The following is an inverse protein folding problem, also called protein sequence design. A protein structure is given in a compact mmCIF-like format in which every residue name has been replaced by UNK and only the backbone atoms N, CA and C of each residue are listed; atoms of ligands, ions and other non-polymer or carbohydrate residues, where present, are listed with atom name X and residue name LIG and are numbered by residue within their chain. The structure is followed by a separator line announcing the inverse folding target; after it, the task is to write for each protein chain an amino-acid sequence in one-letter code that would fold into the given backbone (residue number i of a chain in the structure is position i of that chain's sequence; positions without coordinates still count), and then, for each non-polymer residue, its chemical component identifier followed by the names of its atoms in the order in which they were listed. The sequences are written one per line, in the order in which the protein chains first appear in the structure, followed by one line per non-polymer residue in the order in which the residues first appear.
data_IF_845965859250
#
_entry.id   IF_845965859250
#
_cell.length_a   1.000
_cell.length_b   1.000
_cell.length_c   1.000
_cell.angle_alpha   90.00
_cell.angle_beta   90.00
_cell.angle_gamma   90.00
#
_symmetry.space_group_name_H-M   'P 1'
#
loop_
_entity.id
_entity.type
_entity.pdbx_description
1 polymer ?
#
# COMPACT_ATOMS: atom_id res chain seq x y z
N UNK A 1 7.95 -5.22 4.97
CA UNK A 1 6.83 -4.47 4.37
C UNK A 1 6.58 -3.86 3.27
N UNK A 2 5.47 -3.26 2.27
CA UNK A 2 5.95 -2.24 1.42
C UNK A 2 4.80 -1.64 1.22
N UNK A 3 4.56 -0.08 1.27
CA UNK A 3 3.91 0.75 0.83
C UNK A 3 3.64 1.14 -0.55
N UNK A 4 2.33 0.94 -1.31
CA UNK A 4 1.88 1.34 -2.72
C UNK A 4 1.19 1.92 -2.40
N UNK A 5 1.51 3.63 -3.04
CA UNK A 5 0.51 4.42 -3.45
C UNK A 5 0.58 4.86 -4.95
N UNK A 6 -0.90 4.77 -5.06
CA UNK A 6 -1.71 5.16 -6.93
C UNK A 6 -2.23 5.85 -6.88
N UNK A 7 -2.02 7.08 -7.30
CA UNK A 7 -2.87 8.26 -7.78
C UNK A 7 -3.95 8.07 -9.47
N UNK A 8 -4.94 8.11 -9.32
CA UNK A 8 -5.69 7.58 -10.48
C UNK A 8 -5.37 8.70 -11.79
N UNK A 9 -5.60 8.14 -12.86
CA UNK A 9 -5.65 9.05 -13.82
C UNK A 9 -7.17 9.72 -13.69
N UNK A 10 -7.24 10.94 -14.52
CA UNK A 10 -7.69 11.94 -14.64
C UNK A 10 -9.42 11.27 -15.53
N UNK A 11 -10.26 11.72 -14.04
CA UNK A 11 -11.82 11.65 -14.41
C UNK A 11 -12.20 10.06 -14.25
N UNK A 12 -11.27 9.67 -13.37
CA UNK A 12 -11.60 8.19 -12.47
C UNK A 12 -12.85 7.18 -13.40
N UNK A 13 -12.75 7.72 -14.45
CA UNK A 13 -13.40 6.38 -15.30
C UNK A 13 -12.93 4.73 -15.71
N UNK A 14 -11.05 4.85 -15.44
CA UNK A 14 -10.61 3.18 -15.28
C UNK A 14 -11.10 2.63 -14.11
N UNK A 15 -10.89 3.56 -13.03
CA UNK A 15 -11.07 2.68 -11.61
C UNK A 15 -12.78 2.38 -11.70
N UNK A 16 -14.13 3.03 -11.93
CA UNK A 16 -15.47 2.49 -11.56
C UNK A 16 -15.12 1.18 -12.74
N UNK A 17 -14.16 1.40 -13.95
CA UNK A 17 -14.50 0.26 -15.07
C UNK A 17 -13.76 -1.33 -14.26
N UNK A 18 -12.92 -0.77 -13.51
CA UNK A 18 -12.20 -2.20 -12.95
C UNK A 18 -12.31 -2.57 -11.51
N UNK A 19 -13.36 -1.56 -10.97
CA UNK A 19 -13.62 -1.72 -9.89
C UNK A 19 -14.62 -3.52 -9.45
N UNK A 20 -15.27 -3.51 -9.68
CA UNK A 20 -15.73 -5.32 -9.23
C UNK A 20 -14.54 -6.14 -9.44
N UNK A 21 -13.79 -6.70 -10.49
CA UNK A 21 -12.58 -7.32 -10.73
C UNK A 21 -11.42 -7.04 -9.91
N UNK A 22 -11.35 -5.74 -9.22
CA UNK A 22 -10.67 -5.53 -8.27
C UNK A 22 -10.91 -5.93 -6.82
N UNK A 23 -12.13 -5.84 -6.85
CA UNK A 23 -12.73 -5.93 -5.30
C UNK A 23 -13.10 -7.46 -5.32
N UNK A 24 -13.41 -8.47 -6.20
CA UNK A 24 -13.43 -9.79 -6.45
C UNK A 24 -11.60 -10.31 -5.88
N UNK A 25 -10.80 -9.76 -6.76
CA UNK A 25 -9.53 -10.10 -6.84
C UNK A 25 -8.85 -10.10 -5.28
N UNK A 26 -9.28 -8.58 -4.67
CA UNK A 26 -8.50 -8.56 -3.14
C UNK A 26 -9.31 -9.87 -1.98
N UNK A 27 -10.68 -9.29 -2.51
CA UNK A 27 -11.45 -10.97 -1.67
C UNK A 27 -10.87 -11.84 -1.68
N UNK A 28 -10.33 -12.46 -2.36
CA UNK A 28 -9.54 -13.68 -2.63
C UNK A 28 -8.28 -14.23 -1.83
N UNK A 29 -7.39 -12.31 -2.39
CA UNK A 29 -5.89 -12.57 -1.82
C UNK A 29 -5.93 -11.52 -0.75
N UNK A 30 -6.37 -11.41 0.06
CA UNK A 30 -5.98 -10.68 1.56
C UNK A 30 -4.85 -10.84 2.14
N UNK A 31 -4.32 -12.52 2.23
CA UNK A 31 -3.29 -12.67 3.06
C UNK A 31 -1.94 -11.72 3.22
N UNK A 32 -1.71 -11.51 1.73
CA UNK A 32 -0.53 -10.60 1.77
C UNK A 32 -1.15 -9.04 2.12
N UNK A 33 -2.09 -8.47 2.22
CA UNK A 33 -2.30 -7.35 2.43
C UNK A 33 -3.14 -6.91 3.79
N UNK A 34 -1.87 -5.96 4.77
CA UNK A 34 -2.17 -5.28 6.03
C UNK A 34 -3.59 -4.26 5.90
N UNK A 35 -3.31 -3.15 4.71
CA UNK A 35 -4.18 -2.25 4.71
C UNK A 35 -4.32 -2.01 3.44
N UNK A 36 -5.46 -2.10 3.03
CA UNK A 36 -5.69 -1.35 1.30
C UNK A 36 -7.08 -0.58 1.35
N UNK A 37 -6.97 0.34 0.83
CA UNK A 37 -8.15 2.08 0.83
C UNK A 37 -8.26 2.84 -0.08
N UNK A 38 -9.22 3.36 -0.49
CA UNK A 38 -9.18 4.53 -1.67
C UNK A 38 -8.52 5.54 -0.71
N UNK A 39 -8.02 6.50 -1.35
CA UNK A 39 -7.25 7.66 -1.01
C UNK A 39 -8.39 8.67 -1.25
N UNK A 40 -9.22 9.87 -0.37
CA UNK A 40 -9.97 10.67 -0.71
C UNK A 40 -9.51 12.04 -0.37
N UNK A 41 -9.97 12.92 -1.50
CA UNK A 41 -10.03 14.30 -1.08
C UNK A 41 -11.75 14.96 -1.30
N UNK A 42 -12.00 15.16 -0.48
CA UNK A 42 -13.24 15.61 -0.50
C UNK A 42 -14.60 14.63 -0.42
N UNK A 43 -14.02 13.44 -0.15
CA UNK A 43 -15.27 12.17 0.20
C UNK A 43 -15.13 11.49 -1.51
N UNK A 44 -14.03 11.99 -2.17
CA UNK A 44 -14.07 11.40 -4.04
C UNK A 44 -12.70 10.70 -3.55
N UNK A 45 -12.85 9.58 -4.54
CA UNK A 45 -11.62 8.65 -4.71
C UNK A 45 -10.86 9.94 -5.73
N UNK A 46 -9.42 9.02 -5.07
CA UNK A 46 -8.58 10.04 -5.92
C UNK A 46 -7.25 9.04 -6.39
N UNK A 47 -7.04 8.28 -5.43
CA UNK A 47 -6.23 6.96 -5.85
C UNK A 47 -6.31 5.65 -4.88
N UNK A 48 -5.02 5.02 -4.44
CA UNK A 48 -5.37 3.79 -3.63
C UNK A 48 -3.98 3.95 -2.90
N UNK A 49 -3.93 3.74 -1.37
CA UNK A 49 -3.32 3.12 -0.49
C UNK A 49 -2.89 2.11 0.02
N UNK A 50 -1.94 1.01 -0.74
CA UNK A 50 -1.87 -0.41 -0.20
C UNK A 50 -0.65 -0.60 0.59
N UNK A 51 -0.57 -1.22 1.80
CA UNK A 51 0.50 -1.72 3.10
C UNK A 51 0.40 -3.68 2.62
N UNK A 52 1.64 -3.97 2.35
CA UNK A 52 1.84 -5.18 2.11
C UNK A 52 2.84 -5.83 2.87
N UNK A 53 2.74 -7.30 3.43
CA UNK A 53 3.59 -8.12 4.38
C UNK A 53 3.93 -9.19 3.52
N UNK A 54 4.80 -8.65 2.54
CA UNK A 54 5.92 -9.33 1.36
C UNK A 54 7.12 -9.43 1.88
N UNK A 55 7.94 -11.12 1.17
CA UNK A 55 9.21 -11.22 1.78
C UNK A 55 10.02 -9.77 1.03
N UNK A 56 9.68 -9.91 -0.29
CA UNK A 56 10.67 -8.46 -1.40
C UNK A 56 9.47 -7.97 -2.17
N UNK A 57 10.80 -7.38 -3.06
CA UNK A 57 9.95 -6.55 -3.97
C UNK A 57 9.23 -7.25 -5.32
N UNK A 58 10.18 -8.25 -5.49
CA UNK A 58 9.54 -9.48 -6.26
C UNK A 58 7.91 -10.32 -6.48
N UNK A 59 7.86 -10.31 -5.12
CA UNK A 59 6.58 -11.13 -4.87
C UNK A 59 5.43 -10.07 -4.63
N UNK A 60 5.70 -8.74 -4.29
CA UNK A 60 5.15 -7.76 -4.40
C UNK A 60 4.41 -7.29 -6.05
N UNK A 61 5.70 -7.40 -6.87
CA UNK A 61 5.80 -7.08 -8.58
C UNK A 61 4.55 -8.33 -9.03
N UNK A 62 4.98 -9.26 -8.70
CA UNK A 62 4.05 -10.31 -8.76
C UNK A 62 2.53 -10.63 -7.96
N UNK A 63 2.33 -9.90 -7.07
CA UNK A 63 1.40 -9.51 -6.28
C UNK A 63 0.40 -8.46 -7.69
N UNK A 64 1.07 -7.39 -7.48
CA UNK A 64 0.30 -6.12 -8.47
C UNK A 64 0.21 -6.49 -9.75
N UNK A 65 1.05 -7.19 -10.59
CA UNK A 65 0.85 -7.65 -11.87
C UNK A 65 -0.75 -8.50 -11.93
N UNK A 66 -1.27 -9.21 -10.94
CA UNK A 66 -2.22 -10.22 -11.09
C UNK A 66 -3.59 -8.76 -10.47
N UNK A 67 -3.34 -7.70 -9.64
CA UNK A 67 -4.35 -6.82 -9.74
C UNK A 67 -4.94 -6.27 -10.57
N UNK A 68 -6.17 -5.79 -11.18
CA UNK A 68 -7.15 -5.60 -12.45
C UNK A 68 -6.98 -4.11 -12.28
N UNK A 69 -6.87 -3.53 -11.34
CA UNK A 69 -6.12 -1.65 -10.98
C UNK A 69 -4.55 -1.60 -11.60
N UNK A 70 -3.28 -2.42 -11.16
CA UNK A 70 -2.66 -2.05 -12.05
C UNK A 70 -2.08 -3.19 -13.31
N UNK A 71 -3.00 -3.91 -13.77
CA UNK A 71 -3.08 -4.51 -15.08
C UNK A 71 -3.42 -3.81 -15.76
N UNK A 72 -4.37 -2.74 -15.83
CA UNK A 72 -5.53 -2.08 -16.81
C UNK A 72 -4.66 -0.81 -16.94
N UNK A 73 -3.32 -0.32 -15.72
CA UNK A 73 -3.11 0.96 -15.69
C UNK A 73 -3.69 1.80 -15.08
N UNK A 74 -4.68 1.81 -14.71
CA UNK A 74 -5.62 2.67 -13.84
C UNK A 74 -5.10 4.36 -13.58
N UNK A 75 -3.62 3.67 -12.45
CA UNK A 75 -2.65 4.82 -12.12
C UNK A 75 -2.21 6.10 -12.70
N UNK A 76 -2.11 7.02 -12.38
CA UNK A 76 -0.86 7.88 -13.50
C UNK A 76 0.24 7.79 -12.66
N UNK A 77 0.29 7.81 -11.23
CA UNK A 77 1.30 7.48 -10.92
C UNK A 77 1.18 6.16 -9.88
N UNK A 78 2.40 5.27 -9.85
CA UNK A 78 2.34 4.56 -8.56
C UNK A 78 4.00 5.06 -7.77
N UNK A 79 3.98 5.25 -6.59
CA UNK A 79 4.72 5.12 -6.03
C UNK A 79 4.91 3.62 -5.07
N UNK A 80 6.32 3.36 -4.63
CA UNK A 80 6.50 2.12 -3.68
C UNK A 80 7.71 2.34 -3.15
N UNK A 81 7.65 1.90 -1.85
CA UNK A 81 8.46 2.54 -0.82
C UNK A 81 8.79 0.62 0.42
N UNK A 82 9.83 0.72 0.46
CA UNK A 82 9.82 -0.34 1.87
C UNK A 82 9.42 0.75 3.37
N UNK A 83 9.02 -0.26 3.75
CA UNK A 83 8.53 0.28 5.34
C UNK A 83 8.54 -0.51 6.48
N UNK A 84 8.93 -0.03 7.57
CA UNK A 84 9.04 -0.71 8.16
C UNK A 84 7.73 -0.42 9.56
N UNK A 85 7.07 -1.55 10.04
CA UNK A 85 6.22 -1.29 10.60
C UNK A 85 6.66 -1.37 12.37
N UNK A 86 6.51 0.52 12.72
CA UNK A 86 6.30 0.50 14.22
C UNK A 86 5.84 1.06 15.33
N UNK A 87 4.12 1.36 14.51
CA UNK A 87 3.31 1.28 15.60
C UNK A 87 1.95 0.62 14.93
N UNK A 88 1.26 -0.17 15.87
CA UNK A 88 1.50 -0.60 17.14
C UNK A 88 2.90 -1.19 17.74
N UNK A 89 3.50 -1.19 18.42
CA UNK A 89 4.47 -2.19 18.82
C UNK A 89 4.22 -3.25 18.87
N UNK A 90 4.76 -4.26 17.73
CA UNK A 90 4.60 -5.52 17.79
C UNK A 90 5.63 -6.36 18.57
N UNK A 91 6.54 -5.74 19.02
CA UNK A 91 7.52 -6.11 20.12
C UNK A 91 7.51 -4.64 21.44
N UNK A 92 7.68 -5.29 22.22
CA UNK A 92 7.34 -3.74 23.73
C UNK A 92 8.56 -3.39 24.23
N UNK A 93 8.60 -1.82 23.92
CA UNK A 93 9.94 -1.33 24.41
C UNK A 93 10.06 -1.17 22.78
N UNK A 94 9.77 -1.22 21.42
CA UNK A 94 10.36 -0.88 20.51
C UNK A 94 10.86 0.37 19.93
N UNK A 95 9.77 1.25 20.37
CA UNK A 95 9.99 2.54 20.37
C UNK A 95 11.11 3.39 21.18
N UNK A 96 11.26 3.11 22.55
CA UNK A 96 11.83 3.49 23.28
C UNK A 96 12.81 3.22 23.15
N UNK A 97 13.34 1.79 22.66
CA UNK A 97 15.27 1.78 22.26
C UNK A 97 15.30 2.41 21.12
N UNK A 98 14.61 2.92 19.77
CA UNK A 98 14.60 3.38 18.40
C UNK A 98 14.57 4.91 18.98
N UNK A 99 13.87 5.31 19.82
CA UNK A 99 14.51 7.01 20.32
C UNK A 99 16.04 7.21 21.33
N UNK A 100 16.03 6.12 21.88
CA UNK A 100 17.40 6.13 22.82
C UNK A 100 18.54 5.87 21.51
N UNK A 101 18.63 4.99 20.80
CA UNK A 101 19.66 4.82 19.37
C UNK A 101 19.55 6.12 18.84
N UNK A 102 18.27 6.90 18.69
CA UNK A 102 18.09 8.43 18.10
C UNK A 102 18.74 9.30 18.33
N UNK A 103 18.56 9.45 20.01
CA UNK A 103 19.54 10.69 20.90
C UNK A 103 21.42 10.09 20.95
N UNK A 104 21.70 8.74 20.70
CA UNK A 104 23.01 8.42 20.75
C UNK A 104 23.67 9.36 19.11
N UNK A 105 23.02 9.00 18.42
CA UNK A 105 23.73 9.04 17.14
C UNK A 105 23.60 11.06 16.94
N UNK A 106 22.41 11.21 17.68
CA UNK A 106 22.62 13.10 17.41
C UNK A 106 23.64 13.97 18.02
N UNK A 107 24.37 13.17 19.25
CA UNK A 107 24.94 13.61 20.10
C UNK A 107 26.86 13.35 19.76
#
# INVERSE_FOLDING_TARGET
MFVVIGKDKAGGEPRRRHRAAHLEFIADHQAPVIYAGPLLEDGRMVGSLFVFDVEDRAALGAHLARDPYFAEGIFETVEVYESKWMVPEREPGLLAREAEKARAAAG
#
